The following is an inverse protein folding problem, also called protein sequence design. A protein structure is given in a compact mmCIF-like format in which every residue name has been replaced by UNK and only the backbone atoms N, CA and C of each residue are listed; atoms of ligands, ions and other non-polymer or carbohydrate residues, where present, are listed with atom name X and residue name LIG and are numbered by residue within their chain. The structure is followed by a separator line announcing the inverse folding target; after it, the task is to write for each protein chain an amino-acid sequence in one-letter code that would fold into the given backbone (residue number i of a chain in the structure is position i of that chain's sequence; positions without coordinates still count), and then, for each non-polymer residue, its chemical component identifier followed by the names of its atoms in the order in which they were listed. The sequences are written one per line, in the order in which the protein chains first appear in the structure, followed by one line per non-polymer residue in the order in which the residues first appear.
data_IF_775312407233
#
_entry.id   IF_775312407233
#
_cell.length_a   1.000
_cell.length_b   1.000
_cell.length_c   1.000
_cell.angle_alpha   90.00
_cell.angle_beta   90.00
_cell.angle_gamma   90.00
#
_symmetry.space_group_name_H-M   'P 1'
#
loop_
_entity.id
_entity.type
_entity.pdbx_description
1 polymer ?
#
# COMPACT_ATOMS: atom_id res chain seq x y z
N UNK A 1 -60.21 -29.67 -57.62
CA UNK A 1 -59.53 -28.84 -58.95
C UNK A 1 -59.54 -28.19 -58.38
N UNK A 2 -58.50 -27.19 -57.53
CA UNK A 2 -57.54 -26.44 -57.36
C UNK A 2 -57.84 -25.63 -56.51
N UNK A 3 -58.08 -25.03 -55.01
CA UNK A 3 -56.93 -24.66 -54.49
C UNK A 3 -56.98 -24.05 -53.13
N UNK A 4 -56.52 -24.56 -52.42
CA UNK A 4 -56.20 -23.80 -50.98
C UNK A 4 -55.45 -22.25 -51.11
N UNK A 5 -56.30 -20.95 -50.68
CA UNK A 5 -55.35 -19.47 -50.30
C UNK A 5 -55.18 -19.38 -49.05
N UNK A 6 -54.40 -20.42 -48.44
CA UNK A 6 -53.81 -19.86 -46.96
C UNK A 6 -52.87 -18.68 -46.67
N UNK A 7 -53.71 -18.11 -46.10
CA UNK A 7 -53.04 -16.22 -46.53
C UNK A 7 -51.50 -16.93 -45.22
N UNK A 8 -50.52 -16.54 -46.17
CA UNK A 8 -48.97 -16.92 -45.71
C UNK A 8 -49.03 -15.21 -44.34
N UNK A 9 -48.19 -15.37 -43.35
CA UNK A 9 -47.53 -14.18 -42.51
C UNK A 9 -46.52 -13.92 -43.54
N UNK A 10 -46.15 -13.05 -43.25
CA UNK A 10 -44.82 -12.96 -44.19
C UNK A 10 -44.10 -12.56 -43.16
N UNK A 11 -42.89 -13.39 -42.93
CA UNK A 11 -41.66 -14.14 -42.21
C UNK A 11 -40.71 -12.72 -43.06
N UNK A 12 -39.76 -11.99 -41.97
CA UNK A 12 -39.24 -11.03 -41.77
C UNK A 12 -37.61 -11.65 -41.97
N UNK A 13 -36.90 -11.15 -43.30
CA UNK A 13 -36.01 -11.62 -43.78
C UNK A 13 -34.66 -12.36 -42.75
N UNK A 14 -34.37 -13.64 -43.00
CA UNK A 14 -32.91 -14.19 -42.07
C UNK A 14 -31.63 -13.53 -42.87
N UNK A 15 -31.16 -13.33 -41.26
CA UNK A 15 -29.90 -12.56 -41.19
C UNK A 15 -28.70 -13.16 -42.17
N UNK A 16 -28.10 -13.06 -42.81
CA UNK A 16 -26.90 -13.23 -43.63
C UNK A 16 -25.78 -13.88 -43.27
N UNK A 17 -25.19 -14.54 -43.10
CA UNK A 17 -24.16 -15.29 -42.80
C UNK A 17 -22.44 -14.70 -42.96
N UNK A 18 -22.71 -13.68 -42.60
CA UNK A 18 -21.53 -12.46 -42.62
C UNK A 18 -20.58 -12.34 -40.98
N UNK A 19 -19.01 -13.43 -40.67
CA UNK A 19 -18.93 -12.55 -39.92
C UNK A 19 -19.43 -12.61 -38.19
N UNK A 20 -20.00 -13.56 -37.39
CA UNK A 20 -19.94 -13.86 -36.53
C UNK A 20 -19.50 -15.15 -35.95
N UNK A 21 -18.07 -14.19 -35.54
CA UNK A 21 -16.86 -15.02 -34.57
C UNK A 21 -18.08 -15.60 -33.32
N UNK A 22 -17.54 -17.09 -33.06
CA UNK A 22 -18.08 -17.44 -31.66
C UNK A 22 -17.25 -17.00 -31.09
N UNK A 23 -17.85 -15.85 -29.82
CA UNK A 23 -17.77 -15.39 -28.46
C UNK A 23 -16.11 -15.89 -28.01
N UNK A 24 -15.35 -15.16 -28.62
CA UNK A 24 -13.81 -15.51 -28.17
C UNK A 24 -13.11 -15.05 -27.06
N UNK A 25 -12.90 -16.12 -26.45
CA UNK A 25 -12.48 -16.41 -24.70
C UNK A 25 -12.39 -15.23 -24.38
N UNK A 26 -12.80 -14.90 -23.27
CA UNK A 26 -12.56 -13.73 -22.71
C UNK A 26 -10.82 -13.11 -22.67
N UNK A 27 -10.64 -11.66 -24.15
CA UNK A 27 -9.48 -11.05 -24.04
C UNK A 27 -8.53 -11.08 -23.09
N UNK A 28 -7.41 -12.02 -23.32
CA UNK A 28 -6.33 -11.71 -22.27
C UNK A 28 -6.43 -10.46 -21.14
N UNK A 29 -7.12 -9.87 -21.64
CA UNK A 29 -6.88 -8.31 -20.77
C UNK A 29 -7.95 -8.70 -19.41
N UNK A 30 -8.93 -9.28 -19.66
CA UNK A 30 -10.33 -9.98 -18.38
C UNK A 30 -9.48 -11.07 -17.83
N UNK A 31 -8.35 -11.76 -17.98
CA UNK A 31 -7.92 -12.98 -17.26
C UNK A 31 -6.94 -12.13 -16.09
N UNK A 32 -6.59 -10.72 -16.45
CA UNK A 32 -5.37 -9.86 -15.37
C UNK A 32 -6.64 -9.94 -14.10
N UNK A 33 -5.58 -9.70 -13.47
CA UNK A 33 -6.40 -9.35 -11.78
C UNK A 33 -5.04 -8.64 -10.96
N UNK A 34 -5.08 -7.46 -10.34
CA UNK A 34 -6.68 -6.91 -10.13
C UNK A 34 -6.51 -6.29 -11.37
N UNK A 35 -7.41 -5.01 -11.83
CA UNK A 35 -7.80 -3.84 -12.82
C UNK A 35 -7.75 -2.83 -11.47
N UNK A 36 -7.45 -2.16 -12.34
CA UNK A 36 -7.21 -0.56 -11.64
C UNK A 36 -7.12 0.79 -12.94
N UNK A 37 -8.63 1.41 -12.30
CA UNK A 37 -8.32 2.85 -13.64
C UNK A 37 -8.54 4.00 -12.85
N UNK A 38 -7.92 4.85 -13.14
CA UNK A 38 -8.28 6.46 -13.06
C UNK A 38 -8.95 7.04 -14.66
N UNK A 39 -9.99 7.60 -14.42
CA UNK A 39 -11.10 8.15 -15.28
C UNK A 39 -11.36 9.33 -14.61
N UNK A 40 -11.32 10.93 -15.52
CA UNK A 40 -11.97 11.76 -15.65
C UNK A 40 -13.81 11.52 -15.38
N UNK A 41 -14.03 12.89 -14.84
CA UNK A 41 -15.57 13.00 -14.96
C UNK A 41 -16.20 12.52 -16.67
N UNK A 42 -15.50 13.01 -17.21
CA UNK A 42 -15.39 12.77 -18.70
C UNK A 42 -14.91 11.56 -19.44
N UNK A 43 -15.22 10.97 -18.68
CA UNK A 43 -15.10 9.01 -18.75
C UNK A 43 -13.64 9.05 -19.79
N UNK A 44 -12.78 9.71 -19.40
CA UNK A 44 -11.74 9.77 -20.27
C UNK A 44 -11.01 9.08 -19.57
N UNK A 45 -9.81 8.01 -19.46
CA UNK A 45 -8.93 7.13 -18.67
C UNK A 45 -7.36 8.07 -18.60
N UNK A 46 -7.25 8.34 -17.60
CA UNK A 46 -5.75 9.13 -17.25
C UNK A 46 -4.73 8.17 -17.13
N UNK A 47 -5.31 6.82 -16.25
CA UNK A 47 -4.38 5.29 -15.92
C UNK A 47 -5.43 4.00 -16.27
N UNK A 48 -4.32 3.56 -16.65
CA UNK A 48 -4.93 2.18 -16.34
C UNK A 48 -3.82 0.84 -16.24
N UNK A 49 -3.96 -0.01 -15.18
CA UNK A 49 -3.04 -0.65 -15.05
C UNK A 49 -2.61 -1.49 -16.13
N UNK A 50 -3.46 -2.25 -16.84
CA UNK A 50 -3.07 -3.09 -18.16
C UNK A 50 -3.46 -2.33 -19.41
N UNK A 51 -2.89 -2.19 -20.58
CA UNK A 51 -3.24 -1.52 -21.34
C UNK A 51 -4.41 -1.59 -22.35
N UNK A 52 -4.98 -0.78 -22.65
CA UNK A 52 -6.48 -0.79 -22.79
C UNK A 52 -6.20 -0.51 -24.59
N UNK A 53 -6.36 -1.77 -25.34
CA UNK A 53 -7.09 -2.08 -26.63
C UNK A 53 -7.99 -1.49 -27.03
N UNK A 54 -8.09 -1.13 -28.53
CA UNK A 54 -9.22 -1.16 -29.12
C UNK A 54 -10.83 -2.18 -28.57
N UNK A 55 -11.56 -1.55 -28.56
CA UNK A 55 -12.37 -2.53 -28.28
C UNK A 55 -12.90 -2.20 -26.42
N UNK A 56 -12.14 -1.65 -25.44
CA UNK A 56 -11.88 -1.27 -24.28
C UNK A 56 -12.64 -0.18 -23.57
N UNK A 57 -12.92 0.30 -24.82
CA UNK A 57 -13.78 1.76 -24.27
C UNK A 57 -14.68 1.63 -24.33
N UNK A 58 -15.35 0.70 -24.70
CA UNK A 58 -17.13 0.20 -24.06
C UNK A 58 -16.93 0.10 -22.61
N UNK A 59 -16.15 -0.44 -22.14
CA UNK A 59 -15.82 -0.71 -20.75
C UNK A 59 -15.60 0.22 -19.74
N UNK A 60 -15.09 1.03 -20.26
CA UNK A 60 -14.53 2.47 -20.02
C UNK A 60 -16.06 3.25 -19.40
N UNK A 61 -16.88 3.22 -20.74
CA UNK A 61 -18.22 3.61 -20.93
C UNK A 61 -19.02 2.61 -19.96
N UNK A 62 -19.28 1.90 -19.46
CA UNK A 62 -19.87 1.14 -18.50
C UNK A 62 -19.37 1.61 -17.22
N UNK A 63 -18.20 1.59 -16.80
CA UNK A 63 -17.90 2.15 -15.33
C UNK A 63 -18.37 3.26 -14.90
N UNK A 64 -18.18 4.32 -16.04
CA UNK A 64 -18.61 5.79 -16.34
C UNK A 64 -20.45 5.54 -15.93
N UNK A 65 -20.91 4.59 -16.64
CA UNK A 65 -22.32 4.78 -16.87
C UNK A 65 -22.74 4.34 -15.62
N UNK A 66 -22.21 3.36 -14.51
CA UNK A 66 -22.95 3.05 -13.56
C UNK A 66 -22.48 4.11 -12.34
N UNK A 67 -21.37 4.80 -12.80
CA UNK A 67 -21.01 5.86 -11.68
C UNK A 67 -22.71 7.34 -11.86
N UNK A 68 -22.78 7.25 -13.08
CA UNK A 68 -23.59 8.33 -13.23
C UNK A 68 -25.05 7.99 -12.83
N UNK A 69 -25.51 6.30 -13.19
CA UNK A 69 -26.85 6.40 -12.70
C UNK A 69 -27.10 6.40 -11.21
N UNK A 70 -25.65 6.06 -10.11
CA UNK A 70 -26.07 6.13 -9.09
C UNK A 70 -26.16 7.88 -8.79
N UNK A 71 -25.46 8.70 -9.20
CA UNK A 71 -25.95 9.74 -9.08
C UNK A 71 -27.27 10.54 -9.35
N UNK A 72 -27.56 9.84 -10.44
CA UNK A 72 -29.18 10.06 -10.91
C UNK A 72 -30.33 9.36 -10.16
N UNK A 73 -30.10 8.54 -8.90
CA UNK A 73 -30.14 8.33 -8.24
C UNK A 73 -30.09 8.85 -6.84
N UNK A 74 -29.69 10.21 -6.78
CA UNK A 74 -29.08 10.92 -5.24
C UNK A 74 -28.06 9.73 -4.44
N UNK A 75 -27.69 8.92 -5.13
CA UNK A 75 -26.52 7.80 -4.37
C UNK A 75 -25.32 8.18 -4.66
N UNK A 76 -23.94 7.27 -4.04
CA UNK A 76 -22.89 7.47 -4.80
C UNK A 76 -22.23 5.54 -4.79
N UNK A 77 -21.92 5.34 -6.09
CA UNK A 77 -21.45 4.10 -6.15
C UNK A 77 -20.54 3.34 -5.13
N UNK A 78 -20.54 2.70 -4.08
CA UNK A 78 -19.46 2.59 -3.43
C UNK A 78 -18.21 1.18 -3.87
N UNK A 79 -19.54 0.11 -4.08
CA UNK A 79 -18.99 -1.41 -4.09
C UNK A 79 -19.74 -1.89 -5.01
N UNK A 80 -19.48 -3.03 -6.18
CA UNK A 80 -20.47 -4.02 -6.51
C UNK A 80 -19.54 -5.03 -6.77
N UNK A 81 -20.51 -5.98 -5.96
CA UNK A 81 -20.22 -7.68 -5.87
C UNK A 81 -20.59 -8.51 -7.44
N UNK A 82 -19.83 -9.04 -8.03
CA UNK A 82 -20.03 -9.74 -9.25
C UNK A 82 -19.76 -11.00 -8.82
N UNK A 83 -20.34 -11.83 -8.62
CA UNK A 83 -19.80 -13.32 -8.20
C UNK A 83 -18.63 -13.12 -7.48
N UNK A 84 -17.55 -13.32 -7.75
CA UNK A 84 -16.37 -13.63 -7.01
C UNK A 84 -15.65 -12.07 -6.99
N UNK A 85 -16.24 -11.52 -7.62
CA UNK A 85 -14.93 -10.35 -8.47
C UNK A 85 -15.86 -9.30 -7.39
N UNK A 86 -14.84 -8.20 -6.70
CA UNK A 86 -15.35 -7.41 -5.98
C UNK A 86 -14.86 -5.87 -6.43
N UNK A 87 -15.57 -5.07 -7.09
CA UNK A 87 -15.28 -3.75 -7.79
C UNK A 87 -15.60 -2.60 -7.15
N UNK A 88 -14.84 -1.85 -6.36
CA UNK A 88 -14.65 -0.98 -5.49
C UNK A 88 -14.83 0.60 -6.67
N UNK A 89 -15.48 1.72 -5.93
CA UNK A 89 -15.27 3.03 -7.05
C UNK A 89 -15.04 4.10 -5.31
N UNK A 90 -13.87 4.89 -5.94
CA UNK A 90 -13.66 6.12 -5.31
C UNK A 90 -14.03 7.46 -6.21
N UNK A 91 -14.54 8.52 -5.24
CA UNK A 91 -14.85 9.53 -6.19
C UNK A 91 -14.19 10.62 -5.85
N UNK A 92 -12.76 11.07 -6.28
CA UNK A 92 -12.41 12.66 -5.79
C UNK A 92 -12.36 13.44 -6.59
N UNK A 93 -13.70 14.49 -6.17
CA UNK A 93 -13.83 15.63 -7.10
C UNK A 93 -13.86 15.15 -8.74
N UNK A 94 -13.17 15.44 -9.90
CA UNK A 94 -13.07 15.47 -10.93
C UNK A 94 -12.26 14.23 -11.68
N UNK A 95 -11.92 13.21 -10.45
CA UNK A 95 -11.23 12.05 -10.70
C UNK A 95 -12.01 11.06 -10.17
N UNK A 96 -12.69 9.85 -10.78
CA UNK A 96 -12.77 8.45 -10.31
C UNK A 96 -12.02 7.46 -10.61
N UNK A 97 -11.84 6.84 -9.19
CA UNK A 97 -11.12 5.47 -9.31
C UNK A 97 -11.79 4.24 -9.28
N UNK A 98 -11.31 3.40 -9.86
CA UNK A 98 -12.01 2.17 -10.31
C UNK A 98 -11.14 1.13 -9.83
N UNK A 99 -11.37 -0.04 -8.94
CA UNK A 99 -10.19 -0.82 -9.10
C UNK A 99 -11.21 -2.51 -8.68
N UNK A 100 -11.11 -3.17 -9.57
CA UNK A 100 -11.86 -4.67 -9.56
C UNK A 100 -11.23 -5.87 -9.41
N UNK A 101 -10.66 -6.70 -8.06
CA UNK A 101 -10.71 -7.41 -8.14
C UNK A 101 -11.30 -9.24 -7.88
N UNK A 102 -10.72 -10.52 -7.98
CA UNK A 102 -11.18 -11.60 -7.27
C UNK A 102 -10.57 -11.95 -6.37
N UNK A 103 -9.16 -11.57 -6.17
CA UNK A 103 -8.59 -11.93 -4.81
C UNK A 103 -8.49 -10.85 -3.81
N UNK A 104 -9.04 -10.01 -4.07
CA UNK A 104 -9.00 -9.34 -2.91
C UNK A 104 -11.18 -8.92 -2.54
N UNK A 105 -11.55 -8.43 -0.78
CA UNK A 105 -12.33 -7.71 -0.62
C UNK A 105 -12.71 -6.38 -1.23
N UNK A 106 -13.50 -5.87 -0.50
CA UNK A 106 -13.71 -4.36 -0.68
C UNK A 106 -13.16 -3.92 0.89
N UNK A 107 -12.69 -4.37 1.62
CA UNK A 107 -11.74 -4.22 2.70
C UNK A 107 -10.26 -3.73 2.37
N UNK A 108 -9.52 -4.50 1.34
CA UNK A 108 -8.57 -4.43 1.12
C UNK A 108 -8.36 -3.46 -0.48
N UNK A 109 -9.60 -3.45 -1.35
CA UNK A 109 -10.33 -2.87 -2.25
C UNK A 109 -10.37 -1.04 -1.86
N UNK A 110 -11.17 -1.02 -1.32
CA UNK A 110 -11.38 0.39 -0.90
C UNK A 110 -10.11 0.98 -0.36
N UNK A 111 -9.22 0.81 0.46
CA UNK A 111 -7.86 1.10 1.04
C UNK A 111 -7.22 1.48 -0.26
N UNK A 112 -7.02 1.00 -1.07
CA UNK A 112 -6.51 0.87 -2.45
C UNK A 112 -6.74 2.69 -3.20
N UNK A 113 -7.87 2.63 -3.28
CA UNK A 113 -8.62 3.46 -4.03
C UNK A 113 -7.79 4.77 -3.33
N UNK A 114 -7.78 4.98 -2.13
CA UNK A 114 -7.08 6.22 -1.31
C UNK A 114 -5.78 6.25 -1.87
N UNK A 115 -5.27 5.16 -1.47
CA UNK A 115 -3.66 5.14 -1.48
C UNK A 115 -3.09 5.57 -3.18
N UNK A 116 -3.99 4.81 -4.13
CA UNK A 116 -3.92 4.83 -5.42
C UNK A 116 -3.82 6.71 -6.11
N UNK A 117 -4.94 7.42 -5.19
CA UNK A 117 -5.25 8.78 -5.23
C UNK A 117 -3.99 9.39 -4.63
N UNK A 118 -3.68 9.25 -3.10
CA UNK A 118 -2.36 9.72 -2.80
C UNK A 118 -1.22 9.62 -3.21
N UNK A 119 -0.88 8.68 -4.36
CA UNK A 119 0.25 8.53 -4.86
C UNK A 119 -0.15 9.06 -6.32
N UNK A 120 -0.95 9.71 -6.67
CA UNK A 120 -1.22 10.26 -7.60
C UNK A 120 -1.01 12.04 -7.55
N UNK A 121 -1.54 12.26 -6.34
CA UNK A 121 -1.51 13.97 -5.85
C UNK A 121 0.00 13.48 -5.48
N UNK A 122 0.89 12.86 -5.00
CA UNK A 122 2.47 12.54 -4.61
C UNK A 122 3.07 13.45 -5.95
N UNK A 123 2.47 13.24 -6.79
CA UNK A 123 3.62 13.99 -8.36
C UNK A 123 2.67 14.97 -8.98
N UNK A 124 1.53 15.19 -8.78
CA UNK A 124 0.66 16.01 -9.33
C UNK A 124 0.17 17.50 -8.34
N UNK A 125 -0.10 17.13 -7.48
CA UNK A 125 -0.67 17.69 -6.46
C UNK A 125 -2.17 17.98 -6.26
N UNK A 126 -2.98 18.94 -5.99
CA UNK A 126 -4.01 19.38 -6.11
C UNK A 126 -4.74 20.37 -7.35
N UNK A 127 -3.28 20.31 -8.06
CA UNK A 127 -3.26 21.44 -9.50
C UNK A 127 -4.04 20.73 -10.42
N UNK A 128 -3.62 19.48 -10.82
CA UNK A 128 -4.25 18.26 -11.66
C UNK A 128 -5.98 18.43 -11.44
N UNK A 129 -6.26 17.90 -9.99
CA UNK A 129 -7.72 17.74 -10.12
C UNK A 129 -8.59 19.13 -10.41
N UNK A 130 -7.81 20.55 -9.54
CA UNK A 130 -8.37 21.70 -9.83
C UNK A 130 -8.58 22.31 -11.69
N UNK A 131 -7.38 21.64 -12.62
CA UNK A 131 -7.61 21.56 -13.52
C UNK A 131 -8.50 21.26 -14.50
N UNK A 132 -8.82 19.64 -13.91
CA UNK A 132 -10.26 19.02 -14.85
C UNK A 132 -11.36 20.09 -14.62
N UNK A 133 -11.38 20.41 -13.06
CA UNK A 133 -12.81 21.30 -12.48
C UNK A 133 -12.90 22.42 -13.62
N UNK A 134 -12.07 23.09 -13.89
CA UNK A 134 -11.46 23.95 -14.67
C UNK A 134 -12.14 23.88 -16.16
N UNK A 135 -11.54 22.96 -16.77
CA UNK A 135 -10.98 22.31 -18.04
C UNK A 135 -11.76 21.15 -18.02
N UNK A 136 -12.91 20.57 -18.07
CA UNK A 136 -13.26 19.14 -18.10
C UNK A 136 -12.60 18.27 -18.95
N UNK A 137 -12.38 19.22 -20.49
CA UNK A 137 -11.81 18.48 -21.29
C UNK A 137 -10.63 18.41 -21.48
N UNK A 138 -9.99 18.73 -20.59
CA UNK A 138 -8.29 18.25 -20.38
C UNK A 138 -7.91 17.24 -20.40
N UNK A 139 -6.25 16.71 -21.05
CA UNK A 139 -5.73 15.36 -20.79
C UNK A 139 -4.69 15.41 -20.44
N UNK A 140 -5.29 15.43 -18.87
CA UNK A 140 -3.94 14.62 -17.77
C UNK A 140 -2.76 13.58 -18.47
N UNK A 141 -3.01 12.59 -19.16
CA UNK A 141 -2.13 12.01 -19.46
C UNK A 141 -0.78 12.81 -19.87
N UNK A 142 -0.41 13.87 -20.18
CA UNK A 142 0.67 14.58 -20.73
C UNK A 142 1.42 14.88 -19.36
N UNK A 143 0.88 15.17 -18.25
CA UNK A 143 1.41 15.10 -17.25
C UNK A 143 1.68 13.74 -16.14
N UNK A 144 1.59 12.51 -16.75
CA UNK A 144 1.79 11.29 -16.24
C UNK A 144 3.29 10.93 -16.23
N UNK A 145 4.25 11.43 -16.64
CA UNK A 145 5.30 11.17 -17.04
C UNK A 145 6.14 10.31 -15.98
N UNK A 146 5.81 9.01 -15.65
CA UNK A 146 6.47 8.32 -14.67
C UNK A 146 5.60 8.10 -13.87
N UNK A 147 4.59 8.90 -13.50
CA UNK A 147 3.25 8.64 -12.28
C UNK A 147 3.05 7.62 -12.17
N UNK A 148 2.31 6.33 -13.74
CA UNK A 148 1.67 5.62 -13.94
C UNK A 148 2.68 4.30 -13.92
N UNK A 149 4.19 4.24 -13.82
CA UNK A 149 4.70 3.33 -13.39
C UNK A 149 4.76 3.08 -11.57
N UNK A 150 4.71 4.18 -11.12
CA UNK A 150 4.74 4.52 -9.37
C UNK A 150 3.06 3.62 -8.83
N UNK A 151 1.75 4.43 -9.91
CA UNK A 151 0.78 3.96 -9.55
C UNK A 151 0.46 2.19 -9.29
N UNK A 152 1.28 1.63 -10.69
CA UNK A 152 1.71 0.34 -11.00
C UNK A 152 2.15 -0.34 -9.83
N UNK A 153 3.55 -0.08 -9.49
CA UNK A 153 4.18 -0.58 -8.09
C UNK A 153 2.96 -0.03 -6.59
N UNK A 154 2.20 0.92 -6.95
CA UNK A 154 1.24 1.04 -5.71
C UNK A 154 0.25 0.01 -5.51
N UNK A 155 -0.29 -0.64 -6.75
CA UNK A 155 -1.38 -1.16 -6.81
C UNK A 155 -0.91 -2.94 -6.14
N UNK A 156 0.51 -3.21 -6.73
CA UNK A 156 0.91 -4.24 -6.46
C UNK A 156 1.42 -4.08 -4.86
N UNK A 157 1.76 -3.22 -4.19
CA UNK A 157 2.05 -3.22 -3.08
C UNK A 157 0.73 -3.31 -2.23
N UNK A 158 -0.21 -2.70 -2.52
CA UNK A 158 -2.05 -2.88 -2.11
C UNK A 158 -2.38 -3.94 -1.76
N UNK A 159 -1.97 -5.00 -2.85
CA UNK A 159 -2.59 -6.09 -3.02
C UNK A 159 -1.81 -7.43 -1.80
N UNK A 160 -0.56 -7.11 -1.94
CA UNK A 160 -0.04 -7.71 -1.53
C UNK A 160 1.32 -7.72 -0.10
N UNK A 161 0.80 -6.75 0.41
CA UNK A 161 1.36 -6.50 1.75
C UNK A 161 -0.07 -6.33 2.85
N UNK A 162 0.44 -6.98 4.04
CA UNK A 162 -0.50 -6.73 5.32
C UNK A 162 -0.44 -4.88 5.59
N UNK A 163 0.89 -4.06 5.59
CA UNK A 163 1.08 -2.88 6.17
C UNK A 163 -0.02 -2.28 5.47
N UNK A 164 -0.35 -2.29 4.17
CA UNK A 164 -1.47 -1.33 3.41
C UNK A 164 -2.98 -1.81 4.30
N UNK A 165 -3.43 -3.07 4.33
CA UNK A 165 -4.60 -2.98 5.22
C UNK A 165 -4.99 -2.65 6.21
N UNK A 166 -3.79 -2.75 6.98
CA UNK A 166 -3.86 -2.41 8.62
C UNK A 166 -3.20 -0.87 8.39
N UNK A 167 -3.31 0.37 7.51
CA UNK A 167 -2.97 1.22 7.48
C UNK A 167 -1.59 1.69 8.31
N UNK A 168 -0.50 0.68 8.09
CA UNK A 168 0.77 0.94 8.91
C UNK A 168 2.09 0.92 8.27
N UNK A 169 3.08 1.60 8.67
CA UNK A 169 4.26 1.35 8.11
C UNK A 169 5.17 0.14 8.11
N UNK A 170 5.97 -0.47 7.45
CA UNK A 170 7.02 -1.73 8.39
C UNK A 170 7.58 -1.30 9.07
N UNK A 171 8.47 -1.78 9.99
CA UNK A 171 9.09 -0.94 10.87
C UNK A 171 10.43 -1.94 10.61
N UNK A 172 11.89 -1.47 10.69
CA UNK A 172 12.83 -2.37 10.65
C UNK A 172 13.44 -2.86 12.34
N UNK A 173 13.44 -3.86 12.66
CA UNK A 173 13.41 -4.26 14.10
C UNK A 173 15.15 -3.81 14.60
N UNK A 174 15.18 -3.06 15.40
CA UNK A 174 16.74 -1.84 15.48
C UNK A 174 17.23 -2.25 17.16
N UNK A 175 17.97 -2.78 17.88
CA UNK A 175 18.24 -2.07 18.81
C UNK A 175 18.00 -0.52 19.44
N UNK A 176 16.86 -0.11 20.69
CA UNK A 176 17.03 1.04 21.00
C UNK A 176 18.42 1.96 21.38
N UNK A 177 19.80 1.31 21.66
CA UNK A 177 20.49 1.85 21.30
C UNK A 177 21.23 2.59 20.26
N UNK A 178 21.06 1.61 18.99
CA UNK A 178 21.52 1.81 17.97
C UNK A 178 20.13 2.70 16.88
N UNK A 179 18.91 2.95 17.82
CA UNK A 179 18.50 3.91 17.09
C UNK A 179 18.39 5.16 17.72
N UNK A 180 18.87 5.29 19.28
CA UNK A 180 19.24 6.24 19.13
C UNK A 180 20.83 7.37 18.85
N UNK A 181 21.92 6.10 18.46
CA UNK A 181 23.36 6.50 17.70
C UNK A 181 22.73 6.88 16.38
N UNK A 182 21.68 6.15 14.98
CA UNK A 182 21.29 6.70 14.35
C UNK A 182 20.93 8.18 14.74
N UNK A 183 19.61 8.55 15.53
CA UNK A 183 19.11 9.47 15.80
C UNK A 183 19.78 10.84 16.01
N UNK A 184 20.48 10.60 16.91
CA UNK A 184 21.75 11.88 17.04
C UNK A 184 22.73 11.92 16.07
N UNK A 185 23.27 10.85 15.15
CA UNK A 185 23.77 11.28 14.24
C UNK A 185 22.97 12.10 12.83
N UNK A 186 21.51 11.84 12.92
CA UNK A 186 20.82 12.59 11.18
C UNK A 186 20.97 13.86 12.06
N UNK A 187 20.43 14.11 13.84
CA UNK A 187 20.39 15.56 14.27
C UNK A 187 21.66 16.23 14.43
N UNK A 188 22.80 15.74 14.46
CA UNK A 188 23.99 16.24 14.41
C UNK A 188 24.53 16.74 13.38
N UNK A 189 24.24 16.57 12.24
CA UNK A 189 24.70 16.42 10.74
C UNK A 189 23.73 17.45 10.01
N UNK A 190 22.58 18.38 10.59
CA UNK A 190 21.52 18.93 10.12
C UNK A 190 21.65 20.38 9.56
N UNK A 191 21.60 20.92 8.49
CA UNK A 191 21.84 22.42 8.42
C UNK A 191 21.37 23.59 8.14
N UNK A 192 21.11 24.12 9.49
CA UNK A 192 20.33 24.93 10.26
C UNK A 192 19.91 25.76 9.21
N UNK A 193 20.44 26.40 8.15
CA UNK A 193 20.20 27.43 6.67
C UNK A 193 19.51 27.04 6.12
N UNK A 194 19.48 25.64 6.46
CA UNK A 194 18.16 24.87 5.10
C UNK A 194 16.17 24.64 5.57
N UNK A 195 15.95 24.64 4.52
CA UNK A 195 14.26 24.65 4.56
C UNK A 195 13.93 22.94 4.77
N UNK A 196 14.55 22.12 5.56
CA UNK A 196 14.16 20.56 5.30
C UNK A 196 13.31 20.43 6.65
N UNK A 197 12.45 20.23 5.97
CA UNK A 197 11.27 20.06 7.15
C UNK A 197 11.30 18.30 7.72
N UNK A 198 11.30 16.93 6.98
CA UNK A 198 11.73 15.61 7.34
C UNK A 198 12.82 14.84 7.00
N UNK A 199 13.15 14.17 7.12
CA UNK A 199 14.25 13.58 6.68
C UNK A 199 14.14 11.56 7.32
N UNK A 200 13.97 11.26 6.48
CA UNK A 200 13.74 9.55 6.53
C UNK A 200 14.66 8.51 5.90
N UNK A 201 15.01 7.85 6.42
CA UNK A 201 16.02 6.91 6.61
C UNK A 201 14.75 5.10 6.35
N UNK A 202 15.33 4.70 4.81
CA UNK A 202 14.59 3.66 4.77
C UNK A 202 15.67 2.21 4.12
N UNK A 203 15.40 1.15 4.62
CA UNK A 203 15.57 -0.06 4.10
C UNK A 203 14.74 -0.78 3.16
N UNK A 204 14.79 -0.66 2.11
CA UNK A 204 13.50 -1.26 1.21
C UNK A 204 12.69 -0.42 1.84
N UNK A 205 11.23 -1.18 2.02
CA UNK A 205 10.27 -1.07 2.34
C UNK A 205 9.71 -0.93 4.10
N UNK A 206 11.17 -1.13 4.32
CA UNK A 206 10.88 -0.93 5.93
C UNK A 206 11.28 0.79 6.84
N UNK A 207 11.02 1.02 7.12
CA UNK A 207 11.39 2.39 8.20
C UNK A 207 12.37 1.91 8.96
N UNK A 208 13.63 2.53 9.03
CA UNK A 208 14.68 2.50 9.87
C UNK A 208 14.53 3.80 10.71
N UNK A 209 14.54 5.02 10.29
CA UNK A 209 14.26 6.50 10.68
C UNK A 209 13.41 7.29 10.44
N UNK A 210 12.38 8.38 11.19
CA UNK A 210 11.86 9.62 11.08
C UNK A 210 12.47 10.97 11.59
N UNK A 211 13.02 11.73 11.19
CA UNK A 211 13.01 12.91 11.82
C UNK A 211 12.52 14.16 10.92
N UNK A 212 11.41 15.05 11.64
CA UNK A 212 11.12 16.04 11.19
C UNK A 212 11.47 17.50 11.93
N UNK A 213 11.16 18.38 11.48
CA UNK A 213 11.15 20.08 12.16
C UNK A 213 9.56 20.22 13.01
N UNK A 214 9.81 20.49 14.21
CA UNK A 214 8.89 20.87 15.22
C UNK A 214 7.94 21.91 14.56
N UNK A 215 6.69 21.27 15.14
CA UNK A 215 5.16 21.68 14.42
C UNK A 215 5.36 21.09 12.62
N UNK A 216 6.37 20.43 12.69
CA UNK A 216 6.05 19.52 10.79
C UNK A 216 5.92 18.67 11.07
N UNK A 217 5.53 17.71 12.15
CA UNK A 217 5.51 15.78 11.62
C UNK A 217 5.40 15.24 10.21
N UNK A 218 5.50 14.76 9.91
CA UNK A 218 5.20 13.78 8.60
C UNK A 218 4.20 12.73 8.90
N UNK A 219 3.33 12.78 8.16
CA UNK A 219 2.27 12.07 8.73
C UNK A 219 2.39 10.64 8.04
N UNK A 220 1.96 9.70 9.05
CA UNK A 220 1.78 8.37 8.37
C UNK A 220 1.79 8.10 6.79
N UNK A 221 0.33 8.53 6.42
CA UNK A 221 0.37 8.05 5.04
C UNK A 221 0.94 8.38 4.12
N UNK A 222 1.63 10.29 4.33
CA UNK A 222 2.43 10.37 3.57
C UNK A 222 4.13 9.82 3.66
N UNK A 223 4.56 9.17 5.13
CA UNK A 223 5.47 8.15 4.94
C UNK A 223 5.14 7.16 3.96
N UNK A 224 3.89 6.17 3.99
CA UNK A 224 3.71 5.03 3.49
C UNK A 224 3.82 5.55 1.69
N UNK A 225 3.69 7.06 1.45
CA UNK A 225 3.75 7.35 0.05
C UNK A 225 5.24 7.47 -0.22
N UNK A 226 6.09 7.74 0.80
CA UNK A 226 7.56 8.07 0.36
C UNK A 226 8.18 6.88 0.15
N UNK A 227 8.05 5.68 0.83
CA UNK A 227 8.01 4.20 0.91
C UNK A 227 7.92 3.69 -0.04
N UNK A 228 6.72 3.51 -1.16
CA UNK A 228 6.74 3.19 -2.41
C UNK A 228 7.48 3.80 -3.34
N UNK A 229 7.57 5.20 -3.20
CA UNK A 229 8.22 6.10 -3.90
C UNK A 229 9.83 5.96 -4.29
N UNK A 230 10.45 5.59 -3.12
CA UNK A 230 11.60 5.59 -2.93
C UNK A 230 12.29 4.34 -3.59
N UNK A 231 11.52 2.90 -3.19
CA UNK A 231 11.88 1.83 -4.01
C UNK A 231 11.32 1.41 -5.05
N UNK A 232 10.26 2.49 -5.58
CA UNK A 232 10.38 2.93 -7.37
C UNK A 232 11.56 3.21 -8.11
N UNK A 233 11.83 4.73 -7.51
CA UNK A 233 12.76 5.93 -8.09
C UNK A 233 14.29 4.59 -7.72
N UNK A 234 14.50 4.30 -6.81
CA UNK A 234 15.90 3.41 -6.45
C UNK A 234 16.41 2.55 -7.55
N UNK A 235 15.03 1.50 -8.27
CA UNK A 235 15.19 0.63 -8.73
C UNK A 235 15.65 1.99 -10.69
N UNK A 236 14.90 2.74 -10.58
CA UNK A 236 15.04 3.61 -11.78
C UNK A 236 16.22 3.99 -12.38
N UNK A 237 17.21 4.77 -11.18
CA UNK A 237 18.48 5.97 -11.08
C UNK A 237 19.12 5.54 -10.14
N UNK A 238 20.56 5.36 -10.84
CA UNK A 238 21.66 4.84 -10.27
C UNK A 238 22.36 5.93 -9.66
N UNK A 239 21.46 7.36 -9.87
CA UNK A 239 22.19 8.41 -8.98
C UNK A 239 21.19 9.44 -8.12
N UNK A 240 21.44 10.14 -7.47
CA UNK A 240 20.66 10.72 -6.77
C UNK A 240 19.36 11.20 -7.40
N UNK A 241 18.14 11.62 -6.77
CA UNK A 241 16.68 12.39 -7.64
C UNK A 241 16.79 13.56 -6.49
N UNK A 242 16.84 14.86 -7.24
CA UNK A 242 15.79 15.68 -6.59
C UNK A 242 14.88 16.01 -7.34
N UNK A 243 13.62 16.11 -6.82
CA UNK A 243 12.26 15.97 -7.95
C UNK A 243 11.08 17.21 -6.86
N UNK A 244 10.46 17.14 -7.64
CA UNK A 244 9.01 18.01 -6.64
C UNK A 244 7.81 16.74 -6.28
N UNK A 245 7.81 16.82 -5.32
CA UNK A 245 6.89 16.02 -4.63
C UNK A 245 5.79 16.91 -3.85
N UNK A 246 4.38 16.37 -3.49
CA UNK A 246 3.34 16.62 -3.11
C UNK A 246 3.32 15.77 -1.70
N UNK A 247 2.88 15.94 -0.58
CA UNK A 247 2.68 15.38 0.82
C UNK A 247 1.08 15.65 0.98
N UNK A 248 -0.14 14.97 0.57
CA UNK A 248 -0.85 15.16 0.70
C UNK A 248 -1.70 15.49 1.57
N UNK A 249 -1.35 14.43 2.67
CA UNK A 249 -1.85 15.02 4.22
C UNK A 249 -1.08 15.30 4.70
N UNK A 250 0.01 16.27 4.44
CA UNK A 250 1.00 17.88 5.17
C UNK A 250 -0.27 18.65 4.59
N UNK A 251 -0.07 19.01 3.25
CA UNK A 251 -0.62 20.45 1.70
C UNK A 251 -0.52 19.97 0.54
N UNK A 252 -1.90 18.79 0.31
CA UNK A 252 -2.20 19.05 -0.99
C UNK A 252 -2.33 19.73 -1.92
N UNK A 253 -2.12 21.23 -1.94
CA UNK A 253 -2.02 22.18 -2.37
C UNK A 253 -0.79 22.76 -3.22
N UNK A 254 0.27 22.23 -2.46
CA UNK A 254 1.70 23.04 -2.50
C UNK A 254 2.95 21.56 -2.58
N UNK A 255 3.66 22.05 -3.64
CA UNK A 255 5.38 21.18 -3.70
C UNK A 255 5.86 21.68 -2.77
N UNK A 256 6.56 20.16 -2.30
CA UNK A 256 8.12 20.53 -1.75
C UNK A 256 8.90 19.57 -2.74
N UNK A 257 10.27 20.22 -2.23
CA UNK A 257 11.18 18.87 -2.84
C UNK A 257 11.73 17.72 -1.98
N UNK A 258 11.66 16.69 -2.66
CA UNK A 258 11.87 15.52 -2.59
C UNK A 258 13.95 15.02 -3.13
N UNK A 259 14.98 15.16 -1.97
CA UNK A 259 15.80 14.91 -2.42
C UNK A 259 15.97 12.87 -1.64
N UNK A 260 16.13 12.36 -2.87
CA UNK A 260 16.07 10.43 -2.86
C UNK A 260 17.85 10.16 -2.93
N UNK A 261 17.90 9.48 -2.08
CA UNK A 261 19.64 9.35 -2.66
C UNK A 261 19.75 7.80 -1.37
N UNK A 262 20.84 7.29 -2.16
CA UNK A 262 21.34 6.02 -1.39
C UNK A 262 22.32 5.99 -0.49
N UNK A 263 22.38 5.80 0.80
CA UNK A 263 23.62 5.36 1.83
C UNK A 263 24.09 4.45 1.81
N UNK A 264 24.04 3.04 1.43
CA UNK A 264 24.41 2.02 1.31
C UNK A 264 23.33 0.97 0.05
N UNK A 265 23.69 0.18 -0.17
CA UNK A 265 22.76 -1.12 -1.07
C UNK A 265 21.76 -1.30 0.13
N UNK A 266 20.37 -0.74 -0.95
CA UNK A 266 19.45 -0.83 -0.15
C UNK A 266 18.61 -0.04 1.27
N UNK A 267 19.41 0.82 1.01
CA UNK A 267 19.29 2.16 2.15
C UNK A 267 19.44 2.89 1.78
N UNK A 268 18.03 3.58 1.98
CA UNK A 268 17.54 5.29 1.40
C UNK A 268 17.50 6.01 2.00
N UNK A 269 17.75 7.20 1.74
CA UNK A 269 18.00 8.16 2.34
C UNK A 269 16.96 9.46 1.92
N UNK A 270 16.04 9.81 2.34
CA UNK A 270 14.98 10.77 1.16
C UNK A 270 14.90 12.18 2.49
N UNK A 271 15.02 13.05 1.81
CA UNK A 271 15.22 14.45 3.04
C UNK A 271 13.91 15.27 1.74
N UNK A 272 13.03 15.73 2.90
CA UNK A 272 12.36 16.89 2.24
C UNK A 272 12.08 18.03 2.30
N UNK A 273 12.30 19.06 1.79
CA UNK A 273 12.78 20.71 1.98
C UNK A 273 11.46 21.47 1.51
N UNK A 274 11.29 22.72 1.46
CA UNK A 274 10.46 24.12 1.31
C UNK A 274 11.32 24.29 -0.29
N UNK A 275 12.37 24.54 -0.38
CA UNK A 275 13.26 25.22 -1.37
C UNK A 275 13.79 24.30 -1.81
N UNK A 276 14.32 24.44 -3.91
CA UNK A 276 14.66 23.92 -4.54
C UNK A 276 16.22 24.51 -4.50
N UNK A 277 16.36 25.44 -3.73
CA UNK A 277 17.82 25.73 -3.59
C UNK A 277 18.79 25.21 -2.89
N UNK A 278 18.21 24.17 -1.98
CA UNK A 278 18.86 23.73 -0.66
C UNK A 278 19.71 22.38 -1.03
N UNK A 279 19.76 21.90 -2.06
CA UNK A 279 20.18 21.13 -3.09
C UNK A 279 21.53 20.64 -2.81
N UNK A 280 22.22 21.59 -2.19
CA UNK A 280 23.50 21.09 -1.93
C UNK A 280 23.86 21.08 -0.41
N UNK A 281 23.04 22.02 0.17
CA UNK A 281 23.06 21.82 1.46
C UNK A 281 22.81 19.93 2.14
N UNK A 282 21.50 19.35 1.36
CA UNK A 282 21.11 18.16 1.61
C UNK A 282 22.21 17.07 1.15
N UNK A 283 22.88 17.42 -0.45
CA UNK A 283 24.06 16.26 -0.75
C UNK A 283 25.36 16.36 0.73
N UNK A 284 25.66 17.66 0.96
CA UNK A 284 26.66 17.49 2.19
C UNK A 284 25.92 16.99 3.50
N UNK A 285 24.80 17.53 3.43
CA UNK A 285 23.75 16.74 4.74
C UNK A 285 24.16 15.00 4.89
N UNK A 286 23.57 14.65 3.25
CA UNK A 286 24.18 12.86 2.80
C UNK A 286 25.89 12.71 3.32
N UNK A 287 26.13 13.30 3.11
CA UNK A 287 27.91 12.85 2.87
C UNK A 287 28.29 12.59 4.19
N UNK A 288 28.25 13.62 5.23
CA UNK A 288 28.73 13.84 6.42
C UNK A 288 27.77 12.56 7.24
N UNK A 289 26.19 12.54 7.08
CA UNK A 289 25.61 11.53 7.67
C UNK A 289 26.25 9.82 7.21
N UNK A 290 26.52 9.54 5.98
CA UNK A 290 27.06 8.89 5.18
C UNK A 290 28.21 8.05 6.35
N UNK A 291 29.30 9.42 6.47
CA UNK A 291 30.27 8.56 6.84
C UNK A 291 29.92 8.53 8.22
N UNK A 292 29.82 9.15 9.04
CA UNK A 292 29.00 8.89 10.42
C UNK A 292 28.37 7.85 10.78
N UNK A 293 27.54 7.52 10.25
CA UNK A 293 26.72 5.61 9.95
C UNK A 293 27.57 4.65 9.66
N UNK A 294 28.85 4.58 8.76
CA UNK A 294 29.77 3.99 8.16
C UNK A 294 30.74 3.68 9.70
N UNK A 295 31.69 4.91 9.86
CA UNK A 295 32.23 4.80 11.35
C UNK A 295 31.83 4.71 12.03
N UNK A 296 30.44 4.55 12.57
CA UNK A 296 29.88 4.11 13.78
C UNK A 296 29.07 2.43 14.09
N UNK A 297 29.22 2.39 12.45
CA UNK A 297 28.87 0.65 11.99
C UNK A 297 27.38 0.27 12.37
N UNK A 298 26.82 1.27 12.57
CA UNK A 298 25.33 1.89 12.06
C UNK A 298 24.72 1.39 10.87
N UNK A 299 25.30 1.77 10.01
CA UNK A 299 25.07 1.01 8.84
C UNK A 299 25.07 0.01 8.34
N UNK A 300 25.62 -0.43 8.97
CA UNK A 300 26.08 -2.03 8.82
C UNK A 300 25.19 -2.76 9.48
N UNK A 301 24.63 -2.84 11.21
CA UNK A 301 23.76 -3.29 11.66
C UNK A 301 22.09 -2.49 10.69
N UNK A 302 21.95 -1.62 10.08
CA UNK A 302 21.06 -1.82 9.74
C UNK A 302 20.81 -2.62 7.75
N UNK A 303 22.00 -2.32 7.39
CA UNK A 303 22.31 -4.24 5.99
C UNK A 303 21.88 -5.18 6.93
N UNK A 304 22.29 -5.50 8.14
CA UNK A 304 22.07 -6.70 8.77
C UNK A 304 21.05 -7.57 9.47
N UNK A 305 19.80 -6.39 9.79
CA UNK A 305 18.86 -6.53 10.26
C UNK A 305 18.21 -6.94 9.13
N UNK A 306 17.25 -8.15 9.67
CA UNK A 306 16.69 -9.08 8.79
C UNK A 306 15.29 -8.04 8.38
N UNK A 307 14.62 -8.51 6.94
CA UNK A 307 13.43 -7.35 6.66
C UNK A 307 12.17 -7.77 7.52
N UNK A 308 12.40 -9.59 7.29
CA UNK A 308 11.13 -10.21 8.06
C UNK A 308 11.98 -10.63 9.21
N UNK A 309 12.45 -11.06 10.52
CA UNK A 309 12.83 -10.87 11.19
C UNK A 309 12.56 -12.38 11.78
N UNK A 310 13.15 -13.56 12.21
CA UNK A 310 12.99 -14.69 12.33
C UNK A 310 11.89 -14.81 13.88
N UNK A 311 11.50 -15.89 13.90
CA UNK A 311 10.27 -15.07 15.21
C UNK A 311 11.18 -15.38 16.60
N UNK A 312 12.38 -15.62 16.94
CA UNK A 312 12.99 -15.44 17.74
C UNK A 312 13.50 -14.05 17.99
N UNK A 313 13.79 -12.82 17.53
CA UNK A 313 14.08 -11.66 17.23
C UNK A 313 13.02 -11.07 17.79
N UNK A 314 11.13 -11.85 17.53
CA UNK A 314 10.34 -11.19 18.20
C UNK A 314 10.14 -11.39 19.93
N UNK A 315 10.70 -12.77 20.12
CA UNK A 315 11.06 -13.20 21.60
C UNK A 315 10.07 -14.62 21.48
N UNK A 316 9.17 -14.62 20.52
CA UNK A 316 8.52 -15.94 19.91
C UNK A 316 9.15 -17.12 19.59
N UNK A 317 9.09 -18.25 21.01
CA UNK A 317 9.68 -19.05 21.02
C UNK A 317 9.55 -20.45 20.78
N UNK A 318 7.42 -20.52 21.00
CA UNK A 318 6.93 -21.52 20.44
C UNK A 318 6.52 -22.00 19.22
N UNK A 319 7.13 -23.85 19.18
CA UNK A 319 7.42 -24.47 18.04
C UNK A 319 5.85 -24.20 16.72
N UNK A 320 4.93 -23.92 17.47
CA UNK A 320 3.43 -24.07 16.93
C UNK A 320 3.37 -22.69 15.92
N UNK A 321 3.92 -21.65 16.07
CA UNK A 321 3.69 -20.64 16.10
C UNK A 321 4.55 -20.51 14.29
N UNK A 322 3.83 -20.79 13.38
CA UNK A 322 4.19 -20.47 12.08
C UNK A 322 4.44 -19.06 10.79
N UNK A 323 3.65 -18.24 11.86
CA UNK A 323 3.79 -16.47 11.29
C UNK A 323 3.38 -15.73 12.31
N UNK A 324 3.88 -14.57 12.32
CA UNK A 324 3.48 -13.58 13.58
C UNK A 324 3.74 -12.01 12.90
N UNK A 325 2.71 -11.48 13.23
CA UNK A 325 2.42 -9.90 12.77
C UNK A 325 2.08 -9.09 13.99
N UNK A 326 3.06 -8.21 14.04
CA UNK A 326 2.73 -7.11 15.09
C UNK A 326 2.83 -5.88 14.81
N UNK A 327 1.67 -5.35 15.12
CA UNK A 327 1.14 -3.36 14.73
C UNK A 327 0.97 -2.97 15.75
N UNK A 328 1.65 -1.64 16.00
CA UNK A 328 1.51 -1.00 17.06
C UNK A 328 0.97 0.58 16.07
N UNK A 329 -0.29 0.30 16.57
CA UNK A 329 -1.49 1.75 15.77
C UNK A 329 -0.50 2.87 16.79
N UNK A 330 0.04 3.23 18.02
CA UNK A 330 0.61 4.41 18.81
C UNK A 330 1.51 5.08 17.96
N UNK A 331 1.90 4.27 17.01
CA UNK A 331 3.60 4.80 16.13
C UNK A 331 2.98 4.25 14.84
N UNK A 332 1.80 4.04 14.42
CA UNK A 332 1.47 3.34 13.10
C UNK A 332 2.47 2.16 12.21
N UNK A 333 3.02 1.43 12.65
CA UNK A 333 4.04 0.74 12.72
C UNK A 333 3.75 -0.41 12.55
N UNK A 334 4.20 -1.79 11.96
CA UNK A 334 4.39 -2.99 11.61
C UNK A 334 5.36 -3.94 11.99
N UNK A 335 5.71 -4.91 12.42
CA UNK A 335 6.77 -6.02 11.77
C UNK A 335 6.21 -7.46 11.91
N UNK A 336 6.60 -7.98 10.77
CA UNK A 336 6.15 -9.38 10.21
C UNK A 336 7.29 -10.72 10.11
N UNK A 337 7.32 -11.33 11.00
CA UNK A 337 8.12 -12.17 10.80
C UNK A 337 8.70 -13.25 9.06
N UNK A 338 9.53 -13.80 9.47
CA UNK A 338 9.46 -14.74 8.54
C UNK A 338 8.37 -16.09 8.80
N UNK A 339 8.36 -16.62 7.39
CA UNK A 339 6.85 -17.74 7.42
C UNK A 339 7.49 -18.95 7.93
N UNK A 340 6.83 -19.54 8.42
CA UNK A 340 7.89 -21.32 8.40
C UNK A 340 6.92 -22.11 7.78
N UNK A 341 7.67 -23.07 7.71
CA UNK A 341 6.94 -24.21 7.11
C UNK A 341 5.97 -24.55 7.95
N UNK A 342 4.66 -25.46 7.25
CA UNK A 342 4.64 -25.39 5.57
C UNK A 342 3.72 -24.21 4.96
N UNK A 343 3.94 -23.60 5.40
CA UNK A 343 3.24 -21.55 4.44
C UNK A 343 4.30 -21.02 3.99
N UNK A 344 5.68 -21.72 4.08
CA UNK A 344 6.97 -21.13 3.38
C UNK A 344 7.17 -21.33 1.35
N UNK A 345 6.68 -22.59 1.74
CA UNK A 345 7.12 -23.47 0.75
C UNK A 345 7.16 -22.85 -0.93
N UNK A 346 5.50 -22.15 -1.17
CA UNK A 346 5.26 -21.48 -2.73
C UNK A 346 4.97 -20.35 -2.64
N UNK A 347 4.56 -19.54 -3.97
CA UNK A 347 4.11 -18.26 -3.88
C UNK A 347 2.65 -18.05 -3.20
N UNK A 348 1.41 -19.43 -3.41
CA UNK A 348 0.38 -19.76 -3.33
C UNK A 348 0.28 -19.74 -2.10
N UNK A 349 1.35 -20.45 -1.09
CA UNK A 349 1.33 -20.28 0.53
C UNK A 349 1.20 -19.16 1.18
N UNK A 350 2.18 -17.92 0.15
CA UNK A 350 2.56 -16.84 0.79
C UNK A 350 1.41 -15.79 1.00
N UNK A 351 0.14 -15.64 -0.46
CA UNK A 351 -1.14 -15.52 -0.49
C UNK A 351 -2.07 -15.93 0.55
N UNK A 352 -1.95 -17.48 0.59
CA UNK A 352 -2.89 -18.08 1.90
C UNK A 352 -2.70 -17.46 3.10
N UNK A 353 -1.07 -17.17 3.74
CA UNK A 353 -0.78 -16.57 5.09
C UNK A 353 -1.02 -15.48 4.88
N UNK A 354 -1.27 -14.75 3.91
CA UNK A 354 -1.75 -13.24 3.64
C UNK A 354 -3.35 -13.42 4.18
N UNK A 355 -3.84 -14.01 3.38
CA UNK A 355 -5.28 -14.01 3.34
C UNK A 355 -5.74 -14.37 4.75
N UNK A 356 -4.62 -15.64 5.67
CA UNK A 356 -4.92 -15.60 6.89
C UNK A 356 -4.88 -14.59 8.15
N UNK A 357 -3.70 -13.58 7.74
CA UNK A 357 -3.84 -12.38 8.46
C UNK A 357 -4.93 -11.50 8.19
N UNK A 358 -5.08 -11.14 7.27
CA UNK A 358 -6.43 -10.29 6.26
C UNK A 358 -8.03 -10.63 6.96
N UNK A 359 -8.08 -11.85 7.05
CA UNK A 359 -9.55 -12.41 7.56
C UNK A 359 -9.34 -12.21 9.28
N UNK A 360 -8.07 -12.78 9.70
CA UNK A 360 -7.58 -12.06 11.46
C UNK A 360 -8.46 -10.48 12.03
N UNK A 361 -7.00 -9.57 10.81
CA UNK A 361 -7.65 -7.98 11.09
C UNK A 361 -9.18 -8.12 10.88
N UNK A 362 -9.90 -8.54 9.72
CA UNK A 362 -11.03 -8.31 9.67
C UNK A 362 -12.32 -8.45 10.83
N UNK A 363 -11.67 -9.47 11.60
CA UNK A 363 -12.49 -10.58 12.76
C UNK A 363 -12.15 -9.77 13.56
N UNK A 364 -10.77 -9.19 14.07
CA UNK A 364 -10.30 -8.12 15.18
C UNK A 364 -11.78 -6.82 15.23
N UNK A 365 -11.73 -6.63 13.92
CA UNK A 365 -12.65 -5.26 13.81
C UNK A 365 -14.21 -5.48 13.49
N UNK A 366 -14.57 -6.34 13.85
CA UNK A 366 -16.04 -6.41 13.97
C UNK A 366 -16.48 -6.95 15.03
N UNK A 367 -15.69 -7.65 15.98
CA UNK A 367 -15.71 -7.81 17.16
C UNK A 367 -15.89 -6.67 18.45
N UNK A 368 -16.67 -6.34 19.82
CA UNK A 368 -16.57 -5.50 20.23
C UNK A 368 -15.26 -4.96 20.81
N UNK A 369 -15.05 -3.70 20.35
CA UNK A 369 -13.51 -3.23 21.30
C UNK A 369 -13.07 -3.77 22.65
N UNK A 370 -14.02 -4.30 23.37
CA UNK A 370 -13.45 -4.96 24.75
C UNK A 370 -12.86 -6.50 24.56
N UNK A 371 -12.93 -6.74 22.84
CA UNK A 371 -12.65 -8.55 23.04
C UNK A 371 -10.94 -7.84 22.65
N UNK A 372 -10.14 -8.99 23.75
CA UNK A 372 -8.83 -8.48 23.38
C UNK A 372 -8.22 -9.96 22.69
N UNK A 373 -8.68 -10.91 22.41
CA UNK A 373 -8.30 -12.14 21.80
C UNK A 373 -9.67 -12.41 20.94
N UNK A 374 -9.27 -12.75 19.54
CA UNK A 374 -10.09 -14.00 18.54
C UNK A 374 -9.59 -14.75 18.00
N UNK A 375 -10.19 -15.93 17.52
CA UNK A 375 -9.53 -17.05 17.27
C UNK A 375 -10.44 -18.01 16.69
N UNK A 376 -9.74 -18.21 15.28
CA UNK A 376 -10.62 -18.76 13.76
C UNK A 376 -9.77 -19.89 14.09
N UNK A 377 -10.55 -21.31 13.94
CA UNK A 377 -10.00 -22.50 13.94
C UNK A 377 -10.40 -23.54 12.66
N UNK A 378 -9.87 -23.72 11.54
CA UNK A 378 -10.40 -24.42 10.60
C UNK A 378 -9.48 -25.56 10.37
N UNK A 379 -9.44 -26.32 9.86
CA UNK A 379 -9.02 -28.03 9.80
C UNK A 379 -7.43 -27.78 9.16
N UNK A 380 -7.51 -26.05 8.08
CA UNK A 380 -5.96 -26.20 7.20
C UNK A 380 -5.00 -25.40 7.95
N UNK A 381 -5.81 -24.89 9.12
CA UNK A 381 -5.20 -23.70 9.80
C UNK A 381 -5.73 -22.93 11.15
N UNK A 382 -5.17 -22.28 12.37
CA UNK A 382 -5.40 -22.04 13.50
C UNK A 382 -4.94 -20.34 13.44
N UNK A 383 -6.00 -19.21 13.16
CA UNK A 383 -5.47 -17.76 13.61
C UNK A 383 -6.12 -17.14 14.50
N UNK A 384 -5.05 -16.54 14.99
CA UNK A 384 -5.31 -15.62 16.69
C UNK A 384 -5.08 -14.52 15.97
N UNK A 385 -5.84 -13.73 16.81
CA UNK A 385 -5.87 -11.67 16.54
C UNK A 385 -5.85 -11.23 18.38
N UNK A 386 -4.61 -10.87 18.58
CA UNK A 386 -5.01 -10.06 20.24
C UNK A 386 -4.52 -8.81 19.79
N UNK A 387 -5.39 -8.69 20.76
CA UNK A 387 -5.20 -6.72 21.59
C UNK A 387 -4.78 -6.68 22.66
N UNK A 388 -3.12 -6.26 22.80
CA UNK A 388 -2.94 -6.10 23.87
C UNK A 388 -2.54 -4.42 24.25
N UNK A 389 -1.61 -4.23 25.83
CA UNK A 389 -1.54 -3.22 25.99
C UNK A 389 -0.72 -2.23 25.52
N UNK A 390 -1.32 -0.89 25.54
CA UNK A 390 -0.42 0.44 24.58
C UNK A 390 -1.00 0.11 23.04
N UNK A 391 -1.67 -0.11 23.18
CA UNK A 391 -2.26 -0.35 21.63
C UNK A 391 -1.65 -1.23 20.11
N UNK A 392 -1.11 -2.41 20.48
CA UNK A 392 -0.37 -3.46 20.00
C UNK A 392 -1.28 -4.40 19.60
N UNK A 393 -1.75 -4.63 18.20
CA UNK A 393 -2.47 -5.75 18.10
C UNK A 393 -1.31 -6.81 17.69
N UNK A 394 -1.42 -8.08 17.77
CA UNK A 394 -0.93 -9.37 17.47
C UNK A 394 -1.37 -10.49 16.54
N UNK A 395 -1.26 -10.58 15.38
CA UNK A 395 -1.77 -11.44 14.63
C UNK A 395 -0.74 -12.98 14.23
N UNK A 396 -1.43 -13.98 14.67
CA UNK A 396 -0.86 -15.06 14.42
C UNK A 396 -1.05 -16.29 13.93
N UNK A 397 -0.30 -16.95 13.10
CA UNK A 397 -0.74 -17.97 12.77
C UNK A 397 -0.20 -19.76 13.39
N UNK A 398 -0.70 -20.31 13.80
CA UNK A 398 -0.45 -21.47 14.75
C UNK A 398 -0.41 -22.89 14.14
N UNK A 399 -0.03 -23.96 14.89
CA UNK A 399 -0.23 -25.34 13.85
C UNK A 399 -1.68 -25.79 13.89
N UNK A 400 -2.71 -26.13 13.45
CA UNK A 400 -3.99 -26.56 13.30
C UNK A 400 -4.47 -27.43 14.38
N UNK A 401 -3.39 -28.44 14.52
CA UNK A 401 -3.42 -29.78 15.52
C UNK A 401 -3.21 -29.23 17.16
N UNK A 402 -2.83 -27.87 17.32
CA UNK A 402 -3.42 -27.84 18.46
C UNK A 402 -4.70 -27.46 19.16
N UNK A 403 -5.25 -28.03 20.09
CA UNK A 403 -6.47 -27.27 20.54
C UNK A 403 -6.77 -26.00 20.74
N UNK A 404 -7.95 -25.77 21.10
CA UNK A 404 -8.52 -24.50 21.31
C UNK A 404 -7.76 -24.13 22.43
N UNK A 405 -7.06 -24.43 23.69
CA UNK A 405 -6.53 -24.00 24.68
C UNK A 405 -5.51 -23.78 24.73
N UNK A 406 -4.44 -24.68 23.97
CA UNK A 406 -3.44 -24.71 23.69
C UNK A 406 -2.78 -23.67 22.78
N UNK A 407 -3.62 -23.42 21.72
CA UNK A 407 -3.71 -22.09 20.60
C UNK A 407 -3.72 -20.72 21.61
N UNK A 408 -4.71 -20.47 22.32
CA UNK A 408 -4.79 -19.35 22.97
C UNK A 408 -3.93 -19.15 24.09
N UNK A 409 -3.14 -20.00 24.64
CA UNK A 409 -2.04 -19.87 25.53
C UNK A 409 -0.87 -19.57 24.75
N UNK A 410 -0.66 -20.60 23.54
CA UNK A 410 0.39 -19.64 22.74
C UNK A 410 0.57 -18.62 22.26
N UNK A 411 -0.73 -18.27 22.28
CA UNK A 411 -0.90 -16.74 21.44
C UNK A 411 -0.96 -15.52 22.86
N UNK A 412 -1.31 -16.02 23.86
CA UNK A 412 -0.41 -15.47 25.22
C UNK A 412 0.83 -15.15 25.44
N UNK A 413 1.47 -16.17 25.42
CA UNK A 413 2.86 -16.34 25.31
C UNK A 413 3.61 -15.78 24.29
N UNK A 414 3.13 -15.57 22.93
CA UNK A 414 3.65 -14.55 22.13
C UNK A 414 3.44 -13.38 22.26
N UNK A 415 1.90 -13.02 22.34
CA UNK A 415 2.00 -11.91 22.98
C UNK A 415 2.79 -10.66 23.84
N UNK A 416 2.74 -11.48 24.80
CA UNK A 416 3.49 -11.44 26.06
C UNK A 416 5.36 -11.01 25.78
N UNK A 417 5.46 -11.59 24.63
CA UNK A 417 7.47 -11.64 24.44
C UNK A 417 7.23 -10.40 23.82
N UNK A 418 6.33 -10.25 22.53
CA UNK A 418 6.29 -9.13 21.76
C UNK A 418 6.47 -7.78 22.53
N UNK A 419 5.10 -7.86 23.53
CA UNK A 419 5.04 -6.63 24.70
C UNK A 419 6.32 -6.14 25.39
N UNK A 420 7.24 -7.36 25.45
CA UNK A 420 8.41 -6.76 26.22
C UNK A 420 9.56 -6.48 25.28
N UNK A 421 9.20 -6.97 23.68
CA UNK A 421 10.29 -6.56 22.70
C UNK A 421 9.69 -4.72 21.87
N UNK A 422 8.85 -4.78 22.52
CA UNK A 422 8.08 -3.06 21.61
C UNK A 422 9.54 -2.17 21.36
N UNK A 423 10.40 -1.93 22.09
CA UNK A 423 11.42 -0.96 22.08
C UNK A 423 12.03 -1.33 20.98
N UNK A 424 12.41 -2.72 20.60
CA UNK A 424 13.09 -3.27 19.80
C UNK A 424 12.53 -3.00 18.26
N UNK A 425 11.24 -3.55 18.36
CA UNK A 425 10.60 -4.02 17.25
C UNK A 425 10.27 -2.20 16.76
N UNK A 426 9.51 -1.54 17.49
CA UNK A 426 8.96 -0.54 16.42
C UNK A 426 9.89 0.77 16.61
N UNK A 427 9.96 2.09 16.20
CA UNK A 427 10.63 3.61 16.14
C UNK A 427 9.72 4.48 16.94
N UNK A 428 9.54 4.07 18.19
CA UNK A 428 9.00 4.72 19.20
C UNK A 428 9.11 6.04 19.28
N UNK A 429 10.00 6.44 19.15
CA UNK A 429 10.01 8.13 19.39
C UNK A 429 10.69 8.84 18.22
N UNK A 430 10.30 9.37 17.28
CA UNK A 430 10.90 10.27 16.23
C UNK A 430 12.15 11.29 16.80
N UNK A 431 12.75 11.49 16.11
CA UNK A 431 13.61 12.35 16.74
C UNK A 431 13.21 13.85 15.99
N UNK A 432 12.95 15.38 16.67
CA UNK A 432 12.63 16.38 16.25
C UNK A 432 13.57 17.32 16.33
N UNK A 433 13.73 18.51 15.81
CA UNK A 433 14.31 19.92 16.23
C UNK A 433 13.68 21.15 15.47
N UNK A 434 14.14 22.43 16.53
CA UNK A 434 13.68 23.47 16.47
C UNK A 434 13.43 23.69 15.01
#
# INVERSE_FOLDING_TARGET
MGDDDDAAAAAAPAPTPGDRHPPVGRSAFFQQDPHAFLLSWAARPIFALHELDAGHESFVALLSALISNAHALGDRLRCVRAGATSICFGEFGPIYIVVASARADQAILLPMLDALYGQFLLLLSESAPSMLEKHPGYDLRHLMGGVDSLLRAQSQLSLNEFSFVADVVQAMPLAPSSRSAISSAVLRHRRPDSHVMSIVILRGHSLVQVAHRQGMPLALRDCMLLVTFANHLSVLSMSDVFTPVCLPAFNARAFAYAHLSTLADDVFLIQITADSNDLAALQGFKQDLQADLLLSGALDLIRQAPRRPPLEMLGVTDVNVRHCIAVSRACGQMVDSQVQAPLAETPADRELCLGMHRRALSMMGTVQPSARLVVEMRCSHTSLALRLAGDVDVFLIVSPLLSRSDAIQCGRRAGTAIQQRRKTLFAMTFASWS
#
